data_IF_927872186077
#
_entry.id   IF_927872186077
#
_cell.length_a   1.000
_cell.length_b   1.000
_cell.length_c   1.000
_cell.angle_alpha   90.00
_cell.angle_beta   90.00
_cell.angle_gamma   90.00
#
_symmetry.space_group_name_H-M   'P 1'
#
loop_
_entity.id
_entity.type
_entity.pdbx_description
1 polymer ?
#
# COMPACT_ATOMS: atom_id res chain seq x y z
N UNK A 1 -81.43 30.90 10.44
CA UNK A 1 -81.12 29.96 9.55
C UNK A 1 -79.67 30.49 8.94
N UNK A 2 -79.70 31.90 8.37
CA UNK A 2 -78.42 32.03 7.69
C UNK A 2 -77.05 31.61 8.54
N UNK A 3 -76.65 31.61 9.82
CA UNK A 3 -76.07 31.53 10.33
C UNK A 3 -75.06 29.68 9.94
N UNK A 4 -76.01 28.70 10.17
CA UNK A 4 -76.59 27.30 10.12
C UNK A 4 -75.26 27.26 8.41
N UNK A 5 -76.52 27.78 7.36
CA UNK A 5 -76.10 27.94 6.13
C UNK A 5 -74.21 28.15 5.62
N UNK A 6 -73.95 29.18 6.97
CA UNK A 6 -72.39 29.33 6.71
C UNK A 6 -71.50 28.45 6.97
N UNK A 7 -71.60 28.03 8.41
CA UNK A 7 -71.13 26.99 8.71
C UNK A 7 -71.11 25.74 7.96
N UNK A 8 -72.14 25.45 7.33
CA UNK A 8 -72.22 24.14 6.36
C UNK A 8 -71.49 24.39 4.87
N UNK A 9 -71.54 25.36 4.50
CA UNK A 9 -70.28 25.58 3.28
C UNK A 9 -69.39 26.00 3.69
N UNK A 10 -68.49 26.30 4.73
CA UNK A 10 -67.41 26.20 5.54
C UNK A 10 -66.76 25.00 5.48
N UNK A 11 -67.55 24.02 6.18
CA UNK A 11 -67.46 22.48 5.90
C UNK A 11 -67.05 21.74 4.76
N UNK A 12 -68.41 21.99 4.07
CA UNK A 12 -68.29 21.45 2.65
C UNK A 12 -66.83 21.77 2.08
N UNK A 13 -66.53 22.62 2.22
CA UNK A 13 -65.58 23.68 1.62
C UNK A 13 -63.71 22.87 1.96
N UNK A 14 -63.85 22.78 3.24
CA UNK A 14 -62.98 21.82 4.00
C UNK A 14 -63.02 20.19 3.76
N UNK A 15 -63.96 19.84 3.73
CA UNK A 15 -64.26 18.30 3.15
C UNK A 15 -63.60 18.42 1.55
N UNK A 16 -64.19 19.35 0.81
CA UNK A 16 -63.72 19.19 -0.39
C UNK A 16 -62.55 19.46 -0.55
N UNK A 17 -61.33 20.39 0.14
CA UNK A 17 -60.03 20.60 -0.17
C UNK A 17 -59.37 19.51 0.50
N UNK A 18 -59.74 19.11 1.22
CA UNK A 18 -58.85 17.62 1.93
C UNK A 18 -59.31 16.35 1.00
N UNK A 19 -59.95 16.22 0.21
CA UNK A 19 -60.19 14.98 -0.78
C UNK A 19 -59.67 15.71 -1.92
N UNK A 20 -59.15 17.22 -2.43
CA UNK A 20 -58.51 17.09 -3.73
C UNK A 20 -56.97 16.65 -3.41
N UNK A 21 -56.33 17.32 -2.02
CA UNK A 21 -55.08 16.79 -1.39
C UNK A 21 -55.27 15.20 -1.30
N UNK A 22 -56.13 14.39 -0.96
CA UNK A 22 -56.07 12.91 -0.70
C UNK A 22 -56.11 12.74 -2.78
N UNK A 23 -56.34 12.97 -2.85
CA UNK A 23 -56.91 12.42 -4.63
C UNK A 23 -55.53 12.81 -5.33
N UNK A 24 -54.94 14.02 -4.85
CA UNK A 24 -53.27 14.63 -6.15
C UNK A 24 -52.38 13.40 -5.87
N UNK A 25 -52.35 12.93 -3.91
CA UNK A 25 -51.13 11.98 -3.85
C UNK A 25 -51.59 10.26 -3.73
N UNK A 26 -52.47 9.94 -4.59
CA UNK A 26 -53.03 8.72 -5.03
C UNK A 26 -52.47 8.17 -6.59
N UNK A 27 -52.02 7.06 -6.63
CA UNK A 27 -51.40 6.29 -7.47
C UNK A 27 -52.56 5.47 -8.00
N UNK A 28 -52.57 5.02 -9.36
CA UNK A 28 -53.62 3.76 -9.99
C UNK A 28 -53.43 2.76 -8.97
N UNK A 29 -55.07 2.31 -9.18
CA UNK A 29 -54.66 1.13 -8.21
C UNK A 29 -56.12 0.64 -7.40
N UNK A 30 -55.64 -0.36 -6.32
CA UNK A 30 -57.37 -0.79 -5.04
C UNK A 30 -57.60 0.54 -4.49
N UNK A 31 -56.77 1.33 -4.22
CA UNK A 31 -56.96 2.32 -2.50
C UNK A 31 -57.53 3.77 -3.99
N UNK A 32 -57.07 3.69 -5.12
CA UNK A 32 -57.76 5.00 -5.89
C UNK A 32 -59.21 4.50 -6.20
N UNK A 33 -59.38 3.00 -6.91
CA UNK A 33 -60.62 2.67 -6.42
C UNK A 33 -61.79 2.84 -5.57
N UNK A 34 -60.91 2.43 -4.03
CA UNK A 34 -61.57 2.52 -2.87
C UNK A 34 -62.06 3.94 -2.33
N UNK A 35 -60.92 5.22 -2.81
CA UNK A 35 -61.33 6.66 -3.16
C UNK A 35 -62.62 6.38 -4.29
N UNK A 36 -62.98 6.29 -5.26
CA UNK A 36 -63.59 6.64 -6.01
C UNK A 36 -64.89 5.75 -5.82
N UNK A 37 -65.26 5.09 -5.33
CA UNK A 37 -66.15 4.15 -4.23
C UNK A 37 -66.58 5.34 -3.20
N UNK A 38 -65.56 5.70 -2.21
CA UNK A 38 -65.61 6.57 -1.10
C UNK A 38 -66.70 7.44 -1.65
N UNK A 39 -66.30 8.64 -2.92
CA UNK A 39 -66.56 9.65 -3.48
C UNK A 39 -68.29 9.24 -4.19
N UNK A 40 -68.50 8.26 -4.64
CA UNK A 40 -69.68 8.16 -5.17
C UNK A 40 -70.75 7.76 -3.97
N UNK A 41 -70.87 7.27 -2.90
CA UNK A 41 -71.63 7.27 -1.58
C UNK A 41 -71.30 8.13 -1.21
N UNK A 42 -70.60 9.22 -1.19
CA UNK A 42 -70.38 10.75 -0.31
C UNK A 42 -71.53 11.19 -1.43
N UNK A 43 -71.53 11.11 -2.38
CA UNK A 43 -72.15 12.32 -3.26
C UNK A 43 -74.19 11.70 -3.26
N UNK A 44 -74.42 10.18 -3.03
CA UNK A 44 -75.38 10.15 -2.45
C UNK A 44 -75.96 10.81 -0.84
N UNK A 45 -75.00 10.59 0.27
CA UNK A 45 -74.73 11.03 1.62
C UNK A 45 -75.51 12.58 1.34
N UNK A 46 -74.31 13.33 0.51
CA UNK A 46 -74.60 14.85 -0.03
C UNK A 46 -76.29 15.17 -0.94
N UNK A 47 -76.48 14.25 -1.54
CA UNK A 47 -77.55 14.58 -2.11
C UNK A 47 -79.35 14.40 -1.08
N UNK A 48 -78.92 13.07 -0.32
CA UNK A 48 -79.88 13.07 0.90
C UNK A 48 -79.91 14.09 1.39
N UNK A 49 -79.03 14.59 2.33
CA UNK A 49 -78.70 15.76 3.34
C UNK A 49 -79.49 17.15 2.57
N UNK A 50 -79.38 17.19 1.34
CA UNK A 50 -79.58 18.24 0.80
C UNK A 50 -81.25 18.48 0.26
N UNK A 51 -81.78 16.93 0.31
CA UNK A 51 -83.29 16.77 -0.13
C UNK A 51 -83.83 17.10 1.13
N UNK A 52 -83.34 16.11 2.65
CA UNK A 52 -83.89 16.69 4.06
C UNK A 52 -83.76 18.12 4.48
N UNK A 53 -82.49 19.01 4.27
CA UNK A 53 -82.70 20.42 4.41
C UNK A 53 -83.72 21.14 3.79
N UNK A 54 -83.82 21.00 2.23
CA UNK A 54 -85.12 21.64 1.61
C UNK A 54 -86.35 21.21 2.29
N UNK A 55 -86.78 19.83 2.59
CA UNK A 55 -88.11 19.40 3.05
C UNK A 55 -87.98 20.41 4.57
N UNK A 56 -87.32 20.43 5.25
CA UNK A 56 -87.46 21.03 6.40
C UNK A 56 -87.53 22.84 6.24
N UNK A 57 -86.70 23.40 5.42
CA UNK A 57 -87.37 24.81 4.75
C UNK A 57 -88.58 25.04 4.18
N UNK A 58 -89.21 23.87 4.06
CA UNK A 58 -90.82 23.63 3.68
C UNK A 58 -91.30 23.43 4.35
N UNK A 59 -91.14 23.33 5.84
CA UNK A 59 -91.71 22.94 7.17
C UNK A 59 -92.64 21.38 6.48
N UNK A 60 -92.22 20.64 5.95
CA UNK A 60 -92.57 19.41 5.10
C UNK A 60 -92.17 18.02 6.61
N UNK A 61 -92.62 18.51 7.70
CA UNK A 61 -91.56 17.61 8.73
C UNK A 61 -92.10 16.33 8.68
N UNK A 62 -93.36 15.87 8.31
CA UNK A 62 -93.39 14.37 7.93
C UNK A 62 -92.60 13.76 7.17
N UNK A 63 -92.72 14.10 5.97
CA UNK A 63 -91.74 13.48 4.48
C UNK A 63 -89.98 13.75 5.28
N UNK A 64 -89.85 15.04 6.02
CA UNK A 64 -88.43 14.44 6.13
C UNK A 64 -88.15 13.80 7.32
N UNK A 65 -89.02 13.32 8.15
CA UNK A 65 -89.02 12.16 9.31
C UNK A 65 -88.95 10.86 8.46
N UNK A 66 -89.90 10.71 7.47
CA UNK A 66 -89.59 9.60 6.45
C UNK A 66 -88.13 9.30 6.17
N UNK A 67 -87.88 10.35 5.58
CA UNK A 67 -86.19 10.44 4.80
C UNK A 67 -85.45 10.03 5.34
N UNK A 68 -85.69 10.41 6.63
CA UNK A 68 -84.56 10.19 7.58
C UNK A 68 -84.35 8.92 8.02
N UNK A 69 -85.91 8.35 8.48
CA UNK A 69 -85.48 6.98 8.86
C UNK A 69 -85.71 6.01 7.69
N UNK A 70 -85.55 6.41 6.19
CA UNK A 70 -84.98 5.63 5.20
C UNK A 70 -83.05 6.35 4.94
N UNK A 71 -83.67 6.22 3.86
CA UNK A 71 -82.36 6.96 2.65
C UNK A 71 -81.24 7.45 3.77
N UNK A 72 -81.98 8.08 4.48
CA UNK A 72 -81.04 9.14 5.75
C UNK A 72 -80.26 8.74 6.71
N UNK A 73 -80.84 7.32 7.00
CA UNK A 73 -79.97 6.43 8.05
C UNK A 73 -79.02 5.76 6.94
N UNK A 74 -79.36 4.78 5.65
CA UNK A 74 -78.57 4.17 4.65
C UNK A 74 -77.00 5.17 4.36
N UNK A 75 -77.12 6.09 4.01
CA UNK A 75 -76.24 6.79 3.02
C UNK A 75 -75.31 7.17 4.16
N UNK A 76 -75.18 7.76 5.34
CA UNK A 76 -74.08 8.17 6.05
C UNK A 76 -73.35 6.73 6.41
N UNK A 77 -74.29 5.56 6.68
CA UNK A 77 -73.48 4.13 6.88
C UNK A 77 -72.77 3.93 6.02
N UNK A 78 -73.22 3.77 4.74
CA UNK A 78 -72.87 3.28 3.55
C UNK A 78 -71.75 3.78 3.16
N UNK A 79 -71.32 5.08 3.50
CA UNK A 79 -70.39 6.22 3.02
C UNK A 79 -69.32 5.81 4.39
N UNK A 80 -69.81 5.87 5.27
CA UNK A 80 -68.77 5.06 6.53
C UNK A 80 -67.89 4.42 6.53
N UNK A 81 -68.90 3.10 6.01
CA UNK A 81 -68.14 1.74 5.40
C UNK A 81 -67.30 2.09 4.52
N UNK A 82 -67.75 2.67 3.37
CA UNK A 82 -66.72 2.98 2.57
C UNK A 82 -65.69 3.62 2.89
N UNK A 83 -65.46 4.47 3.94
CA UNK A 83 -64.24 5.03 3.89
C UNK A 83 -63.49 4.53 5.33
N UNK A 84 -63.60 3.06 5.94
CA UNK A 84 -63.22 2.37 6.79
C UNK A 84 -62.84 1.39 5.84
N UNK A 85 -63.03 1.03 5.08
CA UNK A 85 -62.36 -0.31 4.29
C UNK A 85 -61.37 0.39 3.90
N UNK A 86 -60.93 1.59 2.99
CA UNK A 86 -60.14 2.33 2.70
C UNK A 86 -59.38 2.71 3.10
N UNK A 87 -59.76 3.26 4.71
CA UNK A 87 -58.62 3.12 5.67
C UNK A 87 -57.79 2.42 6.03
N UNK A 88 -58.76 0.76 6.48
CA UNK A 88 -57.48 -0.24 6.59
C UNK A 88 -56.77 -1.12 5.50
N UNK A 89 -57.40 -0.52 3.94
CA UNK A 89 -56.37 -0.55 3.24
C UNK A 89 -55.38 -0.17 2.94
N UNK A 90 -55.09 1.67 3.26
CA UNK A 90 -54.16 2.31 3.41
C UNK A 90 -53.06 1.19 4.69
N UNK A 91 -53.53 1.53 5.99
CA UNK A 91 -52.64 1.13 7.10
C UNK A 91 -52.42 -0.31 6.49
N UNK A 92 -53.00 -1.22 6.09
CA UNK A 92 -52.43 -2.48 5.68
C UNK A 92 -51.33 -2.46 4.95
N UNK A 93 -51.27 -1.82 3.92
CA UNK A 93 -50.06 -0.98 3.02
C UNK A 93 -48.87 -0.23 3.53
N UNK A 94 -49.15 0.63 4.49
CA UNK A 94 -48.39 1.15 5.04
C UNK A 94 -47.59 0.73 6.22
N UNK A 95 -47.82 -0.53 6.98
CA UNK A 95 -47.73 -1.24 7.59
C UNK A 95 -46.63 -2.26 6.79
N UNK A 96 -46.97 -2.67 6.14
CA UNK A 96 -46.43 -3.13 4.64
C UNK A 96 -44.76 -3.09 4.10
N UNK A 97 -45.08 -1.94 3.59
CA UNK A 97 -44.78 -1.00 3.19
C UNK A 97 -42.98 -0.61 4.04
N UNK A 98 -43.56 -0.34 5.56
CA UNK A 98 -42.59 0.19 6.61
C UNK A 98 -41.80 -1.12 6.96
N UNK A 99 -42.16 -2.34 6.69
CA UNK A 99 -41.64 -3.27 7.27
C UNK A 99 -40.97 -3.79 5.96
N UNK A 100 -41.05 -3.88 5.19
CA UNK A 100 -40.28 -4.07 3.82
C UNK A 100 -39.01 -2.86 3.49
N UNK A 101 -39.21 -1.66 3.99
CA UNK A 101 -38.15 -0.43 3.79
C UNK A 101 -37.02 -0.57 5.10
N UNK A 102 -37.47 -1.45 6.04
CA UNK A 102 -36.69 -1.41 7.24
C UNK A 102 -35.93 -2.66 7.22
N UNK A 103 -36.22 -3.86 6.47
CA UNK A 103 -35.83 -4.52 5.71
C UNK A 103 -34.50 -4.26 4.80
N UNK A 104 -35.03 -4.25 3.71
CA UNK A 104 -34.33 -3.30 2.74
C UNK A 104 -33.43 -2.28 3.08
N UNK A 105 -33.60 -1.05 4.38
CA UNK A 105 -32.59 -0.37 4.87
C UNK A 105 -31.81 -1.39 5.47
N UNK A 106 -32.07 -2.08 6.47
CA UNK A 106 -30.93 -3.22 7.27
C UNK A 106 -29.91 -3.77 5.99
N UNK A 107 -30.61 -4.35 4.97
CA UNK A 107 -29.69 -5.02 3.81
C UNK A 107 -28.70 -4.39 3.39
N UNK A 108 -29.25 -3.07 3.20
CA UNK A 108 -28.14 -1.96 2.53
C UNK A 108 -27.21 -1.80 3.35
N UNK A 109 -27.49 -1.32 4.70
CA UNK A 109 -26.23 -1.01 5.98
C UNK A 109 -25.51 -1.93 5.77
N UNK A 110 -25.87 -3.02 6.00
CA UNK A 110 -25.07 -4.41 6.47
C UNK A 110 -23.89 -4.39 4.93
N UNK A 111 -24.79 -4.61 3.34
CA UNK A 111 -23.82 -4.54 2.34
C UNK A 111 -23.13 -3.29 2.20
N UNK A 112 -22.84 -2.09 2.72
CA UNK A 112 -22.29 -1.03 2.62
C UNK A 112 -21.23 -1.21 3.79
N UNK A 113 -21.53 -1.70 5.01
CA UNK A 113 -20.40 -1.81 6.23
C UNK A 113 -19.41 -3.03 5.82
N UNK A 114 -20.09 -4.56 5.03
CA UNK A 114 -19.23 -5.43 4.64
C UNK A 114 -18.24 -4.34 3.56
N UNK A 115 -18.76 -4.30 2.55
CA UNK A 115 -17.88 -3.63 1.28
C UNK A 115 -16.94 -2.96 1.74
N UNK A 116 -17.04 -1.69 3.04
CA UNK A 116 -15.74 -0.99 3.62
C UNK A 116 -14.67 -1.80 4.55
N UNK A 117 -15.74 -2.86 5.35
CA UNK A 117 -14.13 -4.05 5.68
C UNK A 117 -13.67 -4.50 4.81
N UNK A 118 -14.24 -4.96 3.83
CA UNK A 118 -13.75 -5.50 2.59
C UNK A 118 -12.48 -5.03 1.88
N UNK A 119 -12.87 -3.23 1.84
CA UNK A 119 -11.66 -2.33 1.51
C UNK A 119 -10.99 -2.60 2.22
N UNK A 120 -11.09 -2.25 3.34
CA UNK A 120 -9.95 -1.89 4.50
C UNK A 120 -9.04 -3.66 4.47
N UNK A 121 -9.59 -4.25 4.53
CA UNK A 121 -8.90 -5.83 4.76
C UNK A 121 -7.92 -5.78 3.16
N UNK A 122 -8.77 -5.38 2.13
CA UNK A 122 -8.13 -6.10 0.79
C UNK A 122 -6.80 -4.87 0.76
N UNK A 123 -7.21 -3.51 1.07
CA UNK A 123 -6.21 -2.22 1.19
C UNK A 123 -4.60 -2.78 2.43
N UNK A 124 -4.83 -3.30 3.10
CA UNK A 124 -4.06 -3.87 4.01
C UNK A 124 -3.17 -4.80 3.70
N UNK A 125 -4.08 -6.12 3.09
CA UNK A 125 -3.75 -7.02 2.42
C UNK A 125 -2.24 -6.83 1.35
N UNK A 126 -2.83 -6.16 0.67
CA UNK A 126 -2.55 -5.36 -0.63
C UNK A 126 -1.03 -4.59 -0.03
N UNK A 127 -1.02 -3.56 0.96
CA UNK A 127 -0.10 -3.06 1.36
C UNK A 127 1.16 -3.95 2.32
N UNK A 128 0.51 -5.06 2.91
CA UNK A 128 1.60 -5.80 3.81
C UNK A 128 2.22 -6.58 2.55
N UNK A 129 1.38 -7.00 1.14
CA UNK A 129 2.00 -7.73 0.19
C UNK A 129 2.96 -7.32 -0.90
N UNK A 130 2.93 -5.86 -0.48
CA UNK A 130 3.85 -4.94 -1.66
C UNK A 130 5.09 -4.80 -0.47
N UNK A 131 4.80 -4.15 0.64
CA UNK A 131 5.72 -4.42 1.61
C UNK A 131 7.04 -5.34 1.32
N UNK A 132 6.62 -6.28 1.94
CA UNK A 132 6.96 -8.28 1.82
C UNK A 132 7.50 -8.40 0.30
N UNK A 133 6.76 -7.69 -0.45
CA UNK A 133 7.81 -8.55 -1.87
C UNK A 133 8.22 -7.71 -2.73
N UNK A 134 8.51 -6.27 -2.31
CA UNK A 134 9.24 -5.28 -3.08
C UNK A 134 9.87 -4.78 -2.23
N UNK A 135 9.84 -3.56 -1.23
CA UNK A 135 10.33 -2.84 -0.16
C UNK A 135 11.50 -3.21 0.62
N UNK A 136 10.75 -4.76 1.09
CA UNK A 136 12.07 -5.73 1.95
C UNK A 136 13.40 -6.32 1.17
N UNK A 137 12.86 -6.73 -0.01
CA UNK A 137 14.12 -7.09 -0.66
C UNK A 137 14.70 -6.30 -1.12
N UNK A 138 14.51 -4.86 -1.52
CA UNK A 138 15.02 -4.22 -2.00
C UNK A 138 16.07 -3.15 -0.69
N UNK A 139 15.27 -2.73 0.73
CA UNK A 139 16.14 -2.41 1.75
C UNK A 139 17.39 -3.71 1.87
N UNK A 140 17.54 -5.18 1.41
CA UNK A 140 18.47 -6.05 1.80
C UNK A 140 19.51 -5.83 0.81
N UNK A 141 19.11 -5.65 -0.49
CA UNK A 141 19.83 -5.32 -1.36
C UNK A 141 20.86 -4.15 -1.57
N UNK A 142 20.20 -2.78 -0.90
CA UNK A 142 20.53 -1.65 -0.19
C UNK A 142 21.84 -1.98 0.67
N UNK A 143 21.39 -2.57 2.36
CA UNK A 143 21.93 -2.88 2.72
C UNK A 143 23.37 -4.05 2.66
N UNK A 144 23.16 -4.54 1.75
CA UNK A 144 23.94 -5.56 1.21
C UNK A 144 25.17 -4.78 0.13
N UNK A 145 24.76 -4.13 -0.74
CA UNK A 145 25.48 -2.97 -1.40
C UNK A 145 26.71 -2.03 -0.31
N UNK A 146 25.70 -1.52 0.82
CA UNK A 146 26.58 -0.80 1.75
C UNK A 146 27.84 -1.56 2.62
N UNK A 147 27.34 -2.82 2.90
CA UNK A 147 28.68 -3.67 2.96
C UNK A 147 29.54 -3.82 2.18
N UNK A 148 29.03 -3.86 0.57
CA UNK A 148 30.29 -4.05 -0.41
C UNK A 148 31.31 -2.39 -0.42
N UNK A 149 30.41 -1.13 -0.22
CA UNK A 149 31.08 -0.26 0.12
C UNK A 149 32.12 -0.12 1.07
N UNK A 150 31.77 -0.83 2.19
CA UNK A 150 32.33 -0.58 3.49
C UNK A 150 33.47 -1.88 3.43
N UNK A 151 33.67 -2.47 2.50
CA UNK A 151 34.91 -3.67 1.90
C UNK A 151 34.22 -4.69 2.26
N UNK A 152 33.48 -5.17 3.05
CA UNK A 152 32.77 -6.21 3.40
C UNK A 152 32.49 -7.14 2.55
N UNK A 153 33.14 -7.83 2.08
CA UNK A 153 32.41 -9.05 1.23
C UNK A 153 32.24 -10.48 1.89
N UNK A 154 31.99 -10.46 3.16
CA UNK A 154 31.77 -11.65 3.72
C UNK A 154 30.40 -12.38 3.67
N UNK A 155 29.73 -11.19 3.35
CA UNK A 155 28.00 -11.13 3.30
C UNK A 155 27.67 -12.13 2.04
N UNK A 156 26.32 -12.62 2.08
CA UNK A 156 25.42 -13.05 0.99
C UNK A 156 24.33 -12.87 0.40
N UNK A 157 24.18 -13.52 -0.19
CA UNK A 157 22.96 -12.82 -1.29
C UNK A 157 21.72 -14.11 -0.96
N UNK A 158 20.78 -14.04 0.03
CA UNK A 158 19.88 -14.64 0.56
C UNK A 158 19.11 -15.39 -1.05
N UNK A 159 19.31 -16.65 -0.68
CA UNK A 159 18.78 -17.63 -1.72
C UNK A 159 17.56 -17.91 -2.68
N UNK A 160 16.55 -17.03 -1.60
CA UNK A 160 14.91 -16.55 -1.88
C UNK A 160 15.16 -15.55 -2.53
N UNK A 161 15.67 -15.01 -3.16
CA UNK A 161 15.99 -13.57 -3.91
C UNK A 161 16.96 -14.61 -5.11
N UNK A 162 17.92 -14.90 -4.71
CA UNK A 162 18.73 -15.61 -6.19
C UNK A 162 17.34 -16.77 -7.09
N UNK A 163 16.38 -16.96 -6.42
CA UNK A 163 15.91 -18.09 -6.95
C UNK A 163 14.34 -17.36 -7.56
N UNK A 164 14.72 -15.83 -7.49
CA UNK A 164 13.74 -15.22 -7.69
C UNK A 164 13.39 -14.76 -9.56
N UNK A 165 12.48 -15.12 -9.78
CA UNK A 165 12.35 -14.70 -11.52
C UNK A 165 11.64 -13.55 -11.80
N UNK A 166 11.72 -12.32 -11.07
CA UNK A 166 11.29 -11.17 -11.76
C UNK A 166 12.77 -9.85 -11.43
N UNK A 167 13.00 -8.70 -11.19
CA UNK A 167 13.76 -7.54 -11.52
C UNK A 167 14.39 -7.65 -9.88
N UNK A 168 13.59 -8.31 -9.13
CA UNK A 168 14.35 -8.22 -7.73
C UNK A 168 15.54 -9.40 -7.63
N UNK A 169 14.68 -10.25 -8.51
CA UNK A 169 16.08 -11.78 -8.58
C UNK A 169 17.27 -11.49 -9.55
N UNK A 170 17.02 -10.67 -10.68
CA UNK A 170 18.00 -9.96 -11.25
C UNK A 170 18.53 -8.98 -10.61
N UNK A 171 18.46 -8.02 -9.86
CA UNK A 171 19.24 -7.22 -9.25
C UNK A 171 20.28 -8.36 -8.01
N UNK A 172 19.53 -8.94 -7.60
CA UNK A 172 20.06 -9.91 -6.63
C UNK A 172 21.38 -10.67 -7.21
N UNK A 173 21.12 -10.92 -7.94
CA UNK A 173 22.12 -12.33 -9.03
C UNK A 173 22.94 -11.07 -9.49
N UNK A 174 22.97 -9.52 -10.27
CA UNK A 174 23.73 -9.04 -10.52
C UNK A 174 25.01 -8.68 -8.93
N UNK A 175 24.25 -8.28 -7.99
CA UNK A 175 25.05 -7.88 -6.88
C UNK A 175 25.85 -8.92 -6.46
N UNK A 176 25.42 -10.71 -6.22
CA UNK A 176 26.06 -11.43 -6.48
C UNK A 176 27.24 -11.69 -7.02
N UNK A 177 26.90 -11.08 -8.59
CA UNK A 177 28.14 -11.26 -9.80
C UNK A 177 29.23 -10.52 -8.99
N UNK A 178 28.83 -8.93 -8.10
CA UNK A 178 29.88 -8.20 -8.28
C UNK A 178 30.61 -8.44 -6.94
N UNK A 179 30.05 -8.97 -6.05
CA UNK A 179 30.58 -9.18 -4.95
C UNK A 179 31.53 -10.55 -5.37
N UNK A 180 31.51 -11.40 -6.03
CA UNK A 180 32.23 -12.41 -6.36
C UNK A 180 33.67 -12.10 -7.36
N UNK A 181 33.36 -11.24 -8.20
CA UNK A 181 34.58 -10.31 -8.93
C UNK A 181 35.47 -9.51 -7.85
N UNK A 182 34.89 -8.84 -7.28
CA UNK A 182 35.42 -7.82 -6.17
C UNK A 182 36.60 -9.12 -5.23
N UNK A 183 35.44 -10.14 -4.82
CA UNK A 183 36.59 -10.77 -4.00
C UNK A 183 37.67 -11.60 -4.60
N UNK A 184 37.55 -12.42 -6.10
CA UNK A 184 38.47 -12.35 -6.87
C UNK A 184 39.67 -11.19 -7.52
N UNK A 185 39.57 -10.19 -7.34
CA UNK A 185 40.60 -8.94 -7.62
C UNK A 185 40.76 -9.07 -5.96
N UNK A 186 40.43 -9.12 -5.40
CA UNK A 186 41.14 -8.72 -3.83
C UNK A 186 42.00 -9.82 -3.75
N UNK A 187 41.97 -11.26 -3.85
CA UNK A 187 42.67 -12.80 -3.56
C UNK A 187 43.81 -12.30 -4.90
N UNK A 188 43.26 -11.61 -5.73
CA UNK A 188 44.68 -11.37 -7.39
C UNK A 188 45.81 -10.76 -6.54
N UNK A 189 44.99 -9.26 -5.57
CA UNK A 189 46.21 -8.67 -5.38
C UNK A 189 47.00 -8.26 -4.19
N UNK A 190 46.26 -9.55 -3.13
CA UNK A 190 46.46 -10.19 -2.44
C UNK A 190 47.96 -11.37 -2.63
N UNK A 191 47.69 -11.96 -3.46
CA UNK A 191 48.98 -12.85 -4.23
C UNK A 191 49.95 -12.04 -4.72
N UNK A 192 49.50 -11.54 -5.20
CA UNK A 192 50.60 -10.45 -6.11
C UNK A 192 51.19 -9.79 -5.02
N UNK A 193 50.73 -9.18 -4.15
CA UNK A 193 51.66 -8.73 -3.03
C UNK A 193 52.56 -9.66 -2.20
N UNK A 194 51.69 -10.69 -1.96
CA UNK A 194 52.45 -11.84 -1.72
C UNK A 194 54.31 -12.14 -2.30
N UNK A 195 53.78 -12.16 -3.62
CA UNK A 195 54.87 -12.63 -4.48
C UNK A 195 55.81 -11.47 -4.19
N UNK A 196 56.07 -10.44 -4.60
CA UNK A 196 56.73 -9.20 -4.46
C UNK A 196 57.51 -9.05 -2.98
N UNK A 197 56.54 -9.33 -1.96
CA UNK A 197 57.15 -9.45 -0.50
C UNK A 197 57.84 -10.28 -0.37
N UNK A 198 58.09 -11.55 -1.11
CA UNK A 198 58.99 -12.60 -1.16
C UNK A 198 59.80 -12.70 -1.99
N UNK A 199 59.62 -11.88 -2.73
CA UNK A 199 60.83 -11.42 -4.05
C UNK A 199 61.80 -10.11 -3.23
N UNK A 200 61.25 -9.55 -2.22
CA UNK A 200 62.17 -8.68 -1.80
C UNK A 200 62.63 -9.04 -1.05
N UNK A 201 62.55 -10.08 0.01
CA UNK A 201 62.96 -10.83 0.72
C UNK A 201 64.62 -11.66 0.41
N UNK A 202 64.21 -12.50 -0.86
CA UNK A 202 65.12 -12.93 -1.92
C UNK A 202 66.47 -11.78 -2.22
N UNK A 203 65.56 -10.61 -2.63
CA UNK A 203 66.78 -8.97 -2.81
C UNK A 203 67.69 -8.97 -1.71
N UNK A 204 66.88 -8.98 -0.79
CA UNK A 204 67.73 -8.74 0.30
C UNK A 204 68.23 -9.28 0.82
N UNK A 205 68.40 -10.64 1.08
CA UNK A 205 69.20 -11.71 1.13
C UNK A 205 70.18 -11.42 -0.03
N UNK A 206 70.25 -11.37 -1.26
CA UNK A 206 71.02 -11.68 -2.44
C UNK A 206 72.09 -10.07 -1.92
N UNK A 207 71.42 -8.99 -2.15
CA UNK A 207 72.22 -7.95 -1.45
C UNK A 207 73.09 -8.15 -0.16
N UNK A 208 72.89 -8.53 0.46
CA UNK A 208 73.66 -9.11 1.94
C UNK A 208 74.93 -10.11 1.49
N UNK A 209 74.68 -11.14 1.03
CA UNK A 209 75.22 -12.18 0.11
C UNK A 209 76.27 -11.39 -0.24
N UNK A 210 75.79 -10.53 -1.25
CA UNK A 210 76.96 -9.79 -2.59
C UNK A 210 77.68 -8.55 -1.75
N UNK A 211 76.82 -8.20 -0.76
CA UNK A 211 77.97 -7.51 0.67
C UNK A 211 79.04 -7.49 1.48
N UNK A 212 78.73 -9.07 1.69
CA UNK A 212 79.73 -9.98 2.29
C UNK A 212 80.99 -10.28 0.99
N UNK A 213 80.46 -11.11 -0.18
CA UNK A 213 81.28 -11.24 -1.34
C UNK A 213 82.16 -10.37 -1.37
N UNK A 214 81.88 -8.87 -1.73
CA UNK A 214 82.45 -7.50 -1.66
C UNK A 214 83.17 -7.22 -0.53
N UNK A 215 83.16 -7.37 -0.03
CA UNK A 215 83.54 -7.43 1.53
C UNK A 215 84.72 -8.55 1.31
N UNK A 216 84.95 -9.73 0.78
CA UNK A 216 85.72 -10.69 0.76
C UNK A 216 86.82 -10.10 -0.23
N UNK A 217 86.57 -9.93 -1.21
CA UNK A 217 87.14 -9.55 -2.36
C UNK A 217 87.97 -8.00 -2.00
N UNK A 218 87.10 -7.25 -1.38
CA UNK A 218 88.49 -5.90 -0.86
C UNK A 218 89.75 -6.57 0.53
N UNK A 219 89.36 -7.95 0.94
CA UNK A 219 90.19 -8.05 1.46
C UNK A 219 91.10 -9.19 1.06
N UNK A 220 90.69 -9.98 0.08
CA UNK A 220 91.68 -10.56 -0.81
C UNK A 220 92.49 -9.82 -1.40
N UNK A 221 91.96 -8.55 -2.27
CA UNK A 221 92.71 -7.37 -2.72
C UNK A 221 93.89 -7.13 -1.73
N UNK A 222 93.57 -6.40 -1.04
CA UNK A 222 94.20 -5.65 0.15
C UNK A 222 95.19 -7.04 0.50
N UNK A 223 95.06 -8.42 0.48
CA UNK A 223 96.09 -9.31 0.94
C UNK A 223 97.16 -9.44 -0.09
N UNK A 224 96.40 -9.00 -1.69
CA UNK A 224 97.41 -9.26 -2.45
C UNK A 224 98.63 -7.77 -3.08
N UNK A 225 97.49 -6.83 -2.74
CA UNK A 225 98.99 -5.51 -2.49
C UNK A 225 100.01 -5.32 -1.34
N UNK A 226 99.73 -5.97 -0.37
CA UNK A 226 100.43 -6.23 0.92
C UNK A 226 101.63 -7.19 0.10
N UNK A 227 101.12 -8.41 0.20
CA UNK A 227 102.21 -9.43 -0.76
C UNK A 227 103.12 -8.98 -2.17
N UNK A 228 102.44 -8.23 -2.63
CA UNK A 228 103.42 -7.63 -3.40
C UNK A 228 104.35 -6.14 -3.51
N UNK A 229 103.44 -5.64 -2.30
CA UNK A 229 104.44 -4.64 -1.37
C UNK A 229 105.91 -5.23 -0.89
N UNK A 230 105.40 -6.38 -0.09
CA UNK A 230 106.48 -6.91 0.55
C UNK A 230 107.42 -7.92 -0.17
N UNK A 231 106.66 -8.20 -1.62
CA UNK A 231 107.95 -8.42 -2.83
C UNK A 231 108.66 -7.65 -3.21
N UNK A 232 108.17 -6.40 -3.49
CA UNK A 232 108.80 -4.94 -4.01
C UNK A 232 109.85 -4.72 -2.76
N UNK A 233 109.55 -4.96 -1.89
CA UNK A 233 110.79 -4.25 -0.77
C UNK A 233 111.58 -5.18 -0.73
N UNK A 234 111.57 -6.72 -0.90
CA UNK A 234 112.79 -8.00 -0.72
C UNK A 234 113.67 -8.05 -1.93
N UNK A 235 113.17 -7.93 -3.21
CA UNK A 235 113.82 -7.76 -4.30
C UNK A 235 114.34 -6.12 -4.18
N UNK A 236 114.12 -5.07 -3.50
CA UNK A 236 114.62 -3.94 -3.34
C UNK A 236 115.97 -3.86 -2.52
N UNK A 237 116.02 -4.70 -1.84
CA UNK A 237 117.04 -5.54 -0.98
C UNK A 237 118.12 -6.36 -0.79
N UNK A 238 117.34 -7.55 -2.36
CA UNK A 238 118.27 -7.74 -3.17
C UNK A 238 118.81 -7.41 -3.99
N UNK A 239 118.43 -6.28 -5.00
CA UNK A 239 119.30 -5.60 -5.69
C UNK A 239 120.29 -4.56 -4.53
N UNK A 240 120.07 -3.91 -3.68
CA UNK A 240 121.28 -3.65 -3.10
C UNK A 240 122.04 -4.19 -2.90
N UNK A 241 121.81 -5.49 -2.29
CA UNK A 241 123.13 -6.24 -1.79
C UNK A 241 123.95 -6.90 -2.61
N UNK A 242 122.87 -6.87 -4.16
CA UNK A 242 123.39 -7.58 -5.47
C UNK A 242 124.42 -6.01 -5.84
N UNK A 243 124.18 -4.96 -5.77
CA UNK A 243 125.15 -3.77 -6.40
C UNK A 243 126.05 -3.53 -5.50
N UNK A 244 126.13 -3.74 -3.40
CA UNK A 244 127.12 -3.91 -2.77
C UNK A 244 128.26 -4.96 -3.28
N UNK A 245 127.40 -6.37 -3.50
CA UNK A 245 128.34 -6.96 -4.17
C UNK A 245 129.25 -7.53 -5.44
N UNK A 246 128.80 -6.45 -6.15
CA UNK A 246 129.51 -5.21 -7.35
C UNK A 246 130.97 -4.75 -7.12
N UNK A 247 130.47 -3.78 -6.46
CA UNK A 247 131.62 -2.43 -5.98
C UNK A 247 132.12 -3.51 -4.97
N UNK A 248 131.99 -4.24 -4.52
CA UNK A 248 133.06 -5.14 -3.40
C UNK A 248 134.05 -5.79 -4.40
N UNK A 249 133.29 -6.29 -5.63
CA UNK A 249 134.37 -7.24 -6.80
C UNK A 249 135.43 -6.26 -7.47
N UNK A 250 134.83 -5.17 -7.70
CA UNK A 250 135.86 -3.80 -8.38
C UNK A 250 136.55 -3.45 -8.06
N UNK A 251 136.75 -3.58 -6.99
CA UNK A 251 138.00 -2.33 -6.29
C UNK A 251 139.20 -3.74 -5.76
N UNK A 252 139.28 -5.09 -5.97
CA UNK A 252 140.82 -6.02 -6.34
C UNK A 252 140.81 -6.21 -7.93
N UNK A 253 141.23 -5.56 -7.88
CA UNK A 253 142.74 -5.41 -9.32
C UNK A 253 143.14 -4.07 -9.74
#
# INVERSE_FOLDING_TARGET
MRGIETILDGLTKTVFDAYEMCESTMVPGRGKQLFDEAMAKRDVFRLVFQEQMNLAKLNKDAEAMELVEGRGKDAPLAYQAALDEMVLYKMANAEEGYQANLLAAKAITALVVGILIGGVILALGLGIFLSLSISRPLAEAVKLTTYVAEGDLTHEVPEVYLKRPDEIGLLAKAIQGMMVSLRELVSSVQSSSANVSSGSLQMSSTAQQMSQGATEQVTSAGSVFFNRRDDQHHQAECRQLRNHRRYSTQGRR
#
